data_IF_417924644034
#
_entry.id   IF_417924644034
#
_cell.length_a   1.000
_cell.length_b   1.000
_cell.length_c   1.000
_cell.angle_alpha   90.00
_cell.angle_beta   90.00
_cell.angle_gamma   90.00
#
_symmetry.space_group_name_H-M   'P 1'
#
loop_
_entity.id
_entity.type
_entity.pdbx_description
1 polymer ?
#
# COMPACT_ATOMS: atom_id res chain seq x y z
N UNK A 1 23.60 5.33 -9.52
CA UNK A 1 23.39 5.42 -8.19
C UNK A 1 23.63 3.56 -7.81
N UNK A 2 24.72 3.43 -7.32
CA UNK A 2 25.14 1.66 -6.68
C UNK A 2 24.04 1.20 -5.96
N UNK A 3 23.46 0.18 -6.12
CA UNK A 3 22.91 -0.78 -4.96
C UNK A 3 23.49 -1.02 -3.90
N UNK A 4 24.98 -0.81 -3.88
CA UNK A 4 26.03 -1.12 -2.66
C UNK A 4 25.51 -0.37 -1.71
N UNK A 5 25.27 0.81 -1.60
CA UNK A 5 25.30 1.90 -0.37
C UNK A 5 23.88 1.74 0.08
N UNK A 6 22.83 1.23 -0.36
CA UNK A 6 21.76 0.98 0.49
C UNK A 6 21.50 -0.02 0.86
N UNK A 7 22.19 -1.21 0.80
CA UNK A 7 22.70 -2.19 1.51
C UNK A 7 23.12 -1.84 2.56
N UNK A 8 24.60 -1.29 2.33
CA UNK A 8 25.30 -1.56 4.31
C UNK A 8 24.55 -0.04 5.12
N UNK A 9 23.50 0.91 4.75
CA UNK A 9 22.78 1.79 5.45
C UNK A 9 21.63 1.07 6.08
N UNK A 10 21.30 0.01 5.91
CA UNK A 10 20.02 -0.89 6.50
C UNK A 10 20.71 -2.10 7.32
N UNK A 11 22.50 -1.93 6.82
CA UNK A 11 23.07 -3.21 8.19
C UNK A 11 23.31 -2.36 9.00
N UNK A 12 24.15 -1.09 9.41
CA UNK A 12 24.36 -0.23 10.27
C UNK A 12 23.13 0.14 10.94
N UNK A 13 21.82 0.30 10.41
CA UNK A 13 20.87 0.60 11.54
C UNK A 13 20.20 -0.54 12.36
N UNK A 14 20.56 -1.80 12.10
CA UNK A 14 20.20 -2.68 12.49
C UNK A 14 21.06 -3.29 13.73
N UNK A 15 22.59 -3.04 14.20
CA UNK A 15 22.80 -3.16 15.24
C UNK A 15 22.65 -2.44 16.36
N UNK A 16 22.93 -1.25 15.94
CA UNK A 16 22.59 -0.06 16.81
C UNK A 16 21.41 -0.22 17.96
N UNK A 17 20.35 -0.94 17.18
CA UNK A 17 19.09 -0.92 18.30
C UNK A 17 18.72 -2.56 18.78
N UNK A 18 19.50 -3.10 18.70
CA UNK A 18 19.62 -4.48 18.75
C UNK A 18 19.53 -5.08 19.64
N UNK A 19 20.47 -4.58 21.24
CA UNK A 19 20.65 -4.80 22.21
C UNK A 19 19.66 -4.07 23.11
N UNK A 20 19.26 -3.25 22.94
CA UNK A 20 17.64 -2.27 23.60
C UNK A 20 16.42 -3.21 24.03
N UNK A 21 16.36 -3.69 22.80
CA UNK A 21 14.97 -4.23 22.29
C UNK A 21 14.70 -5.83 23.07
N UNK A 22 16.00 -6.50 23.10
CA UNK A 22 16.25 -8.03 23.75
C UNK A 22 15.45 -7.99 25.23
N UNK A 23 15.62 -7.18 26.40
CA UNK A 23 15.46 -7.19 27.10
C UNK A 23 14.01 -6.71 27.71
N UNK A 24 13.58 -6.23 27.15
CA UNK A 24 12.37 -5.71 27.08
C UNK A 24 11.56 -7.18 26.50
N UNK A 25 12.03 -7.96 25.49
CA UNK A 25 11.09 -8.93 25.00
C UNK A 25 11.20 -10.19 25.68
N UNK A 26 12.28 -10.51 26.72
CA UNK A 26 12.34 -11.69 27.77
C UNK A 26 11.57 -11.53 28.87
N UNK A 27 10.91 -10.03 29.53
CA UNK A 27 10.25 -9.43 30.71
C UNK A 27 8.45 -10.09 29.78
N UNK A 28 8.12 -10.46 28.65
CA UNK A 28 7.03 -9.63 28.11
C UNK A 28 6.00 -10.64 28.58
N UNK A 29 5.07 -10.62 29.52
CA UNK A 29 4.40 -10.59 30.39
C UNK A 29 3.15 -9.01 30.79
N UNK A 30 3.40 -8.23 29.70
CA UNK A 30 2.86 -6.68 30.21
C UNK A 30 1.97 -6.47 28.72
N UNK A 31 0.98 -5.85 29.62
CA UNK A 31 0.18 -5.00 28.21
C UNK A 31 0.33 -4.53 27.11
N UNK A 32 1.59 -4.05 26.79
CA UNK A 32 2.23 -4.07 25.40
C UNK A 32 1.85 -5.13 24.64
N UNK A 33 1.72 -6.31 24.55
CA UNK A 33 1.27 -7.44 23.99
C UNK A 33 0.02 -7.72 23.39
N UNK A 34 -1.20 -7.10 24.58
CA UNK A 34 -2.32 -6.85 24.09
C UNK A 34 -2.65 -5.93 22.96
N UNK A 35 -2.03 -4.69 23.27
CA UNK A 35 -2.04 -3.90 22.17
C UNK A 35 -1.56 -4.40 20.99
N UNK A 36 -0.28 -4.73 20.78
CA UNK A 36 0.47 -5.27 19.62
C UNK A 36 -0.39 -6.48 18.58
N UNK A 37 -1.36 -7.21 19.43
CA UNK A 37 -1.87 -8.34 19.17
C UNK A 37 -3.81 -7.90 18.81
N UNK A 38 -4.13 -6.69 19.28
CA UNK A 38 -5.24 -5.99 18.53
C UNK A 38 -4.72 -5.46 17.47
N UNK A 39 -3.24 -4.80 17.12
CA UNK A 39 -3.59 -4.55 16.18
C UNK A 39 -3.19 -5.31 14.87
N UNK A 40 -2.13 -6.27 14.96
CA UNK A 40 -2.12 -7.14 13.88
C UNK A 40 -3.28 -8.13 13.63
N UNK A 41 -4.29 -8.19 14.66
CA UNK A 41 -5.26 -8.83 14.64
C UNK A 41 -6.39 -8.04 13.60
N UNK A 42 -5.94 -5.93 13.89
CA UNK A 42 -6.83 -5.94 13.13
C UNK A 42 -6.50 -5.79 11.24
N UNK A 43 -5.48 -5.83 11.20
CA UNK A 43 -4.86 -6.04 9.80
C UNK A 43 -5.12 -7.52 9.49
N UNK A 44 -4.92 -8.64 10.17
CA UNK A 44 -5.40 -9.91 9.65
C UNK A 44 -7.07 -9.96 9.05
N UNK A 45 -7.99 -8.88 10.08
CA UNK A 45 -9.51 -9.21 9.51
C UNK A 45 -10.16 -8.84 8.06
N UNK A 46 -9.17 -7.43 7.39
CA UNK A 46 -9.50 -7.20 6.05
C UNK A 46 -8.59 -8.34 4.69
N UNK A 47 -7.87 -8.95 6.16
CA UNK A 47 -7.02 -10.39 4.21
C UNK A 47 -7.62 -11.52 4.57
N UNK A 48 -8.18 -11.52 5.58
CA UNK A 48 -8.86 -12.98 6.12
C UNK A 48 -10.28 -13.10 5.23
N UNK A 49 -11.05 -11.67 5.42
CA UNK A 49 -12.55 -11.79 4.30
C UNK A 49 -12.17 -11.72 3.36
N UNK A 50 -11.28 -10.85 2.55
CA UNK A 50 -11.18 -10.82 1.72
C UNK A 50 -10.36 -12.21 0.68
N UNK A 51 -9.86 -13.17 1.37
CA UNK A 51 -9.31 -14.56 0.80
C UNK A 51 -10.26 -14.93 0.81
N UNK A 52 -11.48 -15.42 2.12
CA UNK A 52 -12.34 -15.64 2.42
C UNK A 52 -13.81 -16.02 1.23
N UNK A 53 -13.53 -14.51 0.73
CA UNK A 53 -14.55 -13.62 -0.38
C UNK A 53 -13.63 -14.47 -1.85
N UNK A 54 -12.60 -14.93 -1.80
CA UNK A 54 -11.68 -15.02 -2.80
C UNK A 54 -12.34 -16.46 -3.30
N UNK A 55 -12.52 -17.18 -2.17
CA UNK A 55 -13.11 -19.18 -2.68
C UNK A 55 -14.58 -19.12 -3.10
N UNK A 56 -15.13 -17.43 -3.15
CA UNK A 56 -16.78 -18.09 -2.95
C UNK A 56 -17.03 -17.93 -4.45
N UNK A 57 -18.19 -18.23 -5.06
CA UNK A 57 -19.01 -17.71 -6.51
C UNK A 57 -19.27 -16.60 -6.26
N UNK A 58 -19.07 -15.43 -6.68
CA UNK A 58 -19.29 -13.87 -6.97
C UNK A 58 -19.30 -13.42 -5.93
N UNK A 59 -17.77 -13.70 -5.14
CA UNK A 59 -17.75 -13.53 -3.40
C UNK A 59 -17.10 -11.73 -3.69
N UNK A 60 -17.48 -11.32 -2.52
CA UNK A 60 -17.33 -9.47 -2.51
C UNK A 60 -17.51 -9.20 -0.88
N UNK A 61 -16.46 -8.38 -0.26
CA UNK A 61 -17.07 -7.97 1.14
C UNK A 61 -17.03 -6.55 1.38
N UNK A 62 -17.84 -6.17 2.10
CA UNK A 62 -18.63 -4.89 2.41
C UNK A 62 -17.81 -5.04 3.97
N UNK A 63 -17.26 -3.48 4.12
CA UNK A 63 -16.80 -3.01 5.47
C UNK A 63 -17.70 -1.98 6.02
N UNK A 64 -18.52 -2.93 7.50
CA UNK A 64 -19.06 -1.92 8.30
C UNK A 64 -18.42 -2.11 9.69
N UNK A 65 -19.81 -1.41 10.35
CA UNK A 65 -19.19 -0.57 11.88
C UNK A 65 -20.15 -1.72 12.93
N UNK A 66 -19.60 -2.16 13.56
CA UNK A 66 -20.43 -2.52 15.02
C UNK A 66 -19.93 -1.38 16.01
N UNK A 67 -20.58 -0.68 16.70
CA UNK A 67 -19.85 0.49 17.38
C UNK A 67 -19.01 0.96 16.87
N UNK A 68 -17.09 0.66 17.61
CA UNK A 68 -16.26 1.25 17.43
C UNK A 68 -15.13 0.23 16.61
N UNK A 69 -16.19 -1.23 16.44
CA UNK A 69 -14.99 -2.00 15.60
C UNK A 69 -15.66 -2.48 14.28
N UNK A 70 -14.41 -1.91 13.02
CA UNK A 70 -14.92 -2.30 11.74
C UNK A 70 -14.49 -3.73 11.73
N UNK A 71 -16.27 -4.04 11.15
CA UNK A 71 -16.44 -5.47 10.65
C UNK A 71 -16.51 -5.61 9.44
N UNK A 72 -15.80 -7.11 8.74
CA UNK A 72 -15.76 -7.30 7.26
C UNK A 72 -16.92 -7.64 6.88
N UNK A 73 -17.96 -8.24 6.33
CA UNK A 73 -18.82 -8.43 5.71
C UNK A 73 -18.93 -9.30 4.37
N UNK A 74 -18.78 -10.46 4.37
CA UNK A 74 -18.20 -11.41 3.28
C UNK A 74 -19.66 -11.45 2.53
N UNK A 75 -19.92 -11.80 1.04
CA UNK A 75 -20.78 -11.96 0.78
C UNK A 75 -20.59 -13.21 -0.29
N UNK A 76 -21.88 -14.40 -0.87
CA UNK A 76 -21.78 -15.00 -1.74
C UNK A 76 -22.99 -14.52 -2.80
N UNK A 77 -22.60 -13.97 -4.17
CA UNK A 77 -23.49 -12.75 -4.79
C UNK A 77 -24.13 -11.89 -3.66
N UNK A 78 -25.59 -12.03 -3.45
CA UNK A 78 -26.48 -11.10 -2.21
C UNK A 78 -26.77 -11.76 -0.76
N UNK A 79 -25.88 -13.13 -0.68
CA UNK A 79 -26.10 -13.54 0.73
C UNK A 79 -24.56 -13.36 1.06
N UNK A 80 -25.43 -12.59 2.59
CA UNK A 80 -24.13 -12.78 3.65
C UNK A 80 -23.77 -13.98 4.21
N UNK A 81 -22.18 -14.20 4.28
CA UNK A 81 -21.73 -15.40 4.32
C UNK A 81 -20.64 -16.00 5.59
N UNK A 82 -20.41 -14.65 6.24
CA UNK A 82 -19.76 -14.51 7.44
C UNK A 82 -19.77 -13.18 7.61
N UNK A 83 -18.77 -12.88 8.72
CA UNK A 83 -18.06 -11.23 9.09
C UNK A 83 -16.53 -11.65 9.90
N UNK A 84 -15.78 -10.66 9.79
CA UNK A 84 -14.39 -10.74 10.29
C UNK A 84 -13.68 -9.35 10.76
N UNK A 85 -13.71 -9.03 11.80
CA UNK A 85 -14.09 -10.56 13.01
C UNK A 85 -15.21 -10.72 12.97
N UNK A 86 -15.11 -12.40 13.38
CA UNK A 86 -16.83 -12.64 14.00
C UNK A 86 -17.03 -11.51 15.00
N UNK A 87 -18.70 -11.13 14.72
CA UNK A 87 -19.34 -10.20 16.17
C UNK A 87 -20.31 -11.15 16.43
N UNK A 88 -20.83 -10.81 17.59
CA UNK A 88 -22.38 -11.16 18.25
C UNK A 88 -23.28 -11.25 17.73
N UNK A 89 -23.24 -9.62 16.93
CA UNK A 89 -24.30 -8.71 16.49
C UNK A 89 -24.85 -9.28 15.04
N UNK A 90 -26.20 -9.49 14.93
CA UNK A 90 -26.86 -9.99 13.93
C UNK A 90 -26.65 -9.32 12.47
N UNK A 91 -26.35 -10.26 11.34
CA UNK A 91 -25.39 -9.65 10.02
C UNK A 91 -27.26 -8.77 9.56
N UNK A 92 -27.90 -9.31 9.73
CA UNK A 92 -28.76 -8.10 9.45
C UNK A 92 -29.20 -6.64 9.60
N UNK A 93 -29.28 -6.62 11.40
CA UNK A 93 -28.19 -5.42 12.09
C UNK A 93 -27.52 -4.47 11.63
N UNK A 94 -26.33 -5.30 10.62
CA UNK A 94 -25.47 -5.06 10.85
C UNK A 94 -25.06 -4.16 9.30
N UNK A 95 -25.72 -4.57 8.78
CA UNK A 95 -26.56 -4.14 6.66
C UNK A 95 -27.76 -3.19 7.26
N UNK A 96 -27.95 -3.15 7.92
CA UNK A 96 -29.72 -2.07 7.64
C UNK A 96 -29.58 -0.82 7.28
N UNK A 97 -28.36 -0.34 7.24
CA UNK A 97 -27.96 1.04 7.17
C UNK A 97 -26.77 1.82 5.76
N UNK A 98 -26.20 0.31 5.49
CA UNK A 98 -25.13 0.09 4.70
C UNK A 98 -26.05 -0.08 2.75
N UNK A 99 -25.15 0.34 2.09
CA UNK A 99 -25.51 0.28 0.84
C UNK A 99 -24.50 -0.46 0.23
N UNK A 100 -25.27 -1.73 -0.07
CA UNK A 100 -24.71 -2.71 -0.39
C UNK A 100 -23.80 -3.00 -2.05
N UNK A 101 -24.17 -1.86 -2.92
CA UNK A 101 -23.68 -1.50 -4.12
C UNK A 101 -22.11 -0.90 -3.83
N UNK A 102 -21.41 -0.18 -2.39
CA UNK A 102 -20.33 -0.43 -2.08
C UNK A 102 -19.43 -1.49 -1.79
N UNK A 103 -19.92 -2.93 -2.14
CA UNK A 103 -19.03 -4.12 -2.14
C UNK A 103 -17.99 -4.58 -2.48
N UNK A 104 -16.82 -4.60 -2.50
CA UNK A 104 -15.48 -4.70 -3.02
C UNK A 104 -15.08 -5.98 -3.46
N UNK A 105 -14.73 -6.35 -4.51
CA UNK A 105 -14.33 -7.59 -5.54
C UNK A 105 -13.06 -7.66 -4.79
N UNK A 106 -12.42 -9.03 -4.66
CA UNK A 106 -10.86 -9.46 -4.41
C UNK A 106 -10.31 -9.27 -5.66
N UNK A 107 -10.37 -9.60 -6.60
CA UNK A 107 -9.65 -9.30 -7.97
C UNK A 107 -9.62 -8.03 -8.61
N UNK A 108 -10.23 -6.66 -8.29
CA UNK A 108 -11.23 -5.63 -8.55
C UNK A 108 -9.87 -4.45 -7.88
N UNK A 109 -9.25 -5.18 -6.71
CA UNK A 109 -8.55 -3.95 -5.91
C UNK A 109 -7.49 -3.98 -6.12
N UNK A 110 -6.15 -5.05 -6.76
CA UNK A 110 -5.30 -4.93 -7.76
C UNK A 110 -4.89 -4.43 -8.66
N UNK A 111 -6.28 -3.93 -9.42
CA UNK A 111 -5.94 -3.55 -10.61
C UNK A 111 -5.63 -1.90 -11.02
N UNK A 112 -5.99 -1.02 -10.23
CA UNK A 112 -6.39 0.53 -9.78
C UNK A 112 -4.85 1.28 -9.46
N UNK A 113 -4.12 0.71 -8.54
CA UNK A 113 -2.80 1.54 -8.61
C UNK A 113 -1.48 0.72 -9.25
N UNK A 114 -1.58 0.47 -10.49
CA UNK A 114 -0.75 -0.02 -11.62
C UNK A 114 -0.67 1.52 -12.56
N UNK A 115 -1.50 2.15 -12.90
CA UNK A 115 -1.87 3.11 -13.75
C UNK A 115 -1.39 4.66 -13.65
N UNK A 116 -0.89 4.91 -12.97
CA UNK A 116 -0.97 6.44 -12.21
C UNK A 116 0.56 6.65 -12.04
N UNK A 117 1.57 6.11 -12.47
CA UNK A 117 3.36 6.17 -12.27
C UNK A 117 3.54 6.13 -13.92
N UNK A 118 3.01 6.61 -14.64
CA UNK A 118 3.52 6.87 -16.31
C UNK A 118 2.95 7.97 -16.84
N UNK A 119 2.96 8.96 -16.34
CA UNK A 119 2.75 10.27 -17.20
C UNK A 119 3.20 11.60 -16.09
N UNK A 120 4.55 11.74 -16.36
CA UNK A 120 5.46 12.94 -16.15
C UNK A 120 6.82 12.75 -17.37
N UNK A 121 6.33 12.89 -18.52
CA UNK A 121 7.45 13.55 -19.49
C UNK A 121 7.56 15.09 -19.13
N UNK A 122 9.05 15.14 -18.93
CA UNK A 122 9.47 16.84 -19.10
C UNK A 122 9.96 16.50 -20.06
N UNK A 123 9.29 17.30 -21.08
CA UNK A 123 9.83 17.87 -22.04
C UNK A 123 9.46 19.30 -22.20
N UNK A 124 10.85 20.02 -21.52
CA UNK A 124 11.55 21.21 -21.72
C UNK A 124 12.20 21.59 -22.83
N UNK A 125 11.54 21.65 -23.98
CA UNK A 125 12.58 22.23 -25.38
C UNK A 125 12.17 23.52 -25.01
N UNK A 126 13.14 24.71 -24.86
CA UNK A 126 13.03 25.96 -25.50
C UNK A 126 13.21 26.65 -24.54
N UNK A 127 13.80 28.19 -25.00
CA UNK A 127 14.98 28.63 -25.79
C UNK A 127 16.10 29.48 -24.83
N UNK A 128 17.57 30.02 -25.00
CA UNK A 128 17.68 30.74 -24.30
C UNK A 128 19.27 31.19 -25.47
N UNK A 129 19.24 32.28 -25.87
CA UNK A 129 19.93 32.91 -26.91
C UNK A 129 21.47 33.18 -26.90
N UNK A 130 22.06 33.63 -27.45
CA UNK A 130 23.41 34.54 -27.61
C UNK A 130 24.52 34.38 -26.13
N UNK A 131 25.95 34.14 -27.08
CA UNK A 131 26.93 34.92 -26.91
C UNK A 131 27.65 34.74 -27.67
N UNK A 132 27.91 35.16 -28.88
CA UNK A 132 28.86 36.18 -29.06
C UNK A 132 29.99 35.77 -29.51
N UNK A 133 30.59 35.90 -30.75
CA UNK A 133 31.90 35.78 -31.67
C UNK A 133 33.16 36.14 -31.16
N UNK A 134 34.56 35.51 -31.48
CA UNK A 134 35.13 36.75 -32.49
C UNK A 134 35.39 35.74 -33.80
N UNK A 135 35.72 36.81 -34.62
CA UNK A 135 36.44 36.29 -35.65
C UNK A 135 38.31 36.70 -35.86
N UNK A 136 38.65 36.26 -36.59
CA UNK A 136 39.88 36.31 -37.81
C UNK A 136 39.78 35.22 -38.28
N UNK A 137 39.81 34.78 -39.52
CA UNK A 137 40.91 35.06 -40.63
C UNK A 137 41.81 34.37 -40.74
N UNK A 138 42.28 33.55 -42.53
CA UNK A 138 43.43 33.33 -43.08
C UNK A 138 42.21 31.68 -43.27
N UNK A 139 42.00 32.29 -44.64
CA UNK A 139 43.36 31.92 -45.84
C UNK A 139 43.83 31.09 -45.98
N UNK A 140 43.78 29.78 -47.10
CA UNK A 140 44.62 29.35 -48.06
C UNK A 140 43.90 28.12 -48.72
N UNK A 141 43.86 28.56 -50.24
CA UNK A 141 44.05 27.58 -51.17
C UNK A 141 44.02 27.73 -52.28
N UNK A 142 45.15 27.02 -52.41
CA UNK A 142 45.66 27.21 -53.97
C UNK A 142 44.99 26.11 -55.17
N UNK A 143 44.49 26.10 -55.81
CA UNK A 143 43.90 25.67 -56.83
C UNK A 143 44.78 26.25 -58.21
N UNK A 144 45.36 24.98 -58.66
CA UNK A 144 45.73 24.75 -60.61
C UNK A 144 45.86 23.35 -60.45
#
# INVERSE_FOLDING_TARGET
>A
MSRESSVRALVSFGVKYAPLAYEGLRRGKGPAKEFADRQVSRRTARSIAFEHAAHLVDGSVLPVYDGDVRVWVVFSGDRPVGTHPVVNTPVAELLAHYDLDKRMRPHETTGRRGLRRRGRSSSTSGPQDAIEAPRATGDDRPGA
#
